data_IF_801624698685
#
_entry.id   IF_801624698685
#
_cell.length_a   1.000
_cell.length_b   1.000
_cell.length_c   1.000
_cell.angle_alpha   90.00
_cell.angle_beta   90.00
_cell.angle_gamma   90.00
#
_symmetry.space_group_name_H-M   'P 1'
#
loop_
_entity.id
_entity.type
_entity.pdbx_description
1 polymer ?
#
# COMPACT_ATOMS: atom_id res chain seq x y z
N UNK A 1 -6.60 33.17 -46.37
CA UNK A 1 -6.42 34.64 -45.66
C UNK A 1 -5.88 34.36 -44.03
N UNK A 2 -5.79 34.13 -42.96
CA UNK A 2 -3.96 33.90 -43.15
C UNK A 2 -3.55 33.07 -42.22
N UNK A 3 -2.00 32.29 -42.51
CA UNK A 3 -1.71 31.20 -42.24
C UNK A 3 -0.59 32.00 -41.13
N UNK A 4 -0.58 30.99 -39.85
CA UNK A 4 0.68 30.85 -38.65
C UNK A 4 1.39 29.52 -38.97
N UNK A 5 2.56 29.51 -39.15
CA UNK A 5 3.72 28.74 -39.46
C UNK A 5 4.66 28.60 -38.58
N UNK A 6 4.32 27.93 -37.35
CA UNK A 6 5.79 27.18 -36.98
C UNK A 6 6.68 28.07 -36.13
N UNK A 7 7.39 28.18 -35.10
CA UNK A 7 9.18 27.91 -34.85
C UNK A 7 9.02 26.85 -33.63
N UNK A 8 9.54 25.76 -34.65
CA UNK A 8 10.29 24.63 -33.97
C UNK A 8 11.10 24.99 -33.74
N UNK A 9 12.19 25.19 -32.22
CA UNK A 9 13.51 25.26 -32.43
C UNK A 9 14.05 24.31 -31.62
N UNK A 10 14.81 23.82 -32.69
CA UNK A 10 15.93 22.48 -32.39
C UNK A 10 17.02 23.06 -32.30
N UNK A 11 17.26 23.25 -30.90
CA UNK A 11 18.59 22.97 -30.45
C UNK A 11 19.40 21.81 -30.00
N UNK A 12 20.43 21.29 -31.03
CA UNK A 12 20.85 20.01 -30.94
C UNK A 12 22.62 20.56 -30.31
N UNK A 13 22.66 19.79 -29.31
CA UNK A 13 24.14 19.46 -28.66
C UNK A 13 24.84 20.92 -28.24
N UNK A 14 25.50 20.59 -27.00
CA UNK A 14 26.26 20.16 -26.25
C UNK A 14 26.62 20.15 -25.54
N UNK A 15 27.31 18.95 -24.67
CA UNK A 15 27.73 18.03 -24.10
C UNK A 15 28.18 19.03 -22.83
N UNK A 16 27.18 18.46 -21.79
CA UNK A 16 27.44 18.89 -20.22
C UNK A 16 26.65 18.05 -19.38
N UNK A 17 27.20 16.82 -18.98
CA UNK A 17 25.86 15.96 -18.22
C UNK A 17 24.51 16.83 -17.15
N UNK A 18 23.84 16.93 -18.09
CA UNK A 18 22.55 17.17 -16.97
C UNK A 18 21.98 16.02 -16.30
N UNK A 19 22.43 15.97 -15.55
CA UNK A 19 21.84 15.04 -14.22
C UNK A 19 20.40 15.60 -14.34
N UNK A 20 19.68 15.38 -15.04
CA UNK A 20 17.64 15.80 -14.75
C UNK A 20 17.81 14.96 -13.34
N UNK A 21 17.53 15.39 -12.59
CA UNK A 21 16.78 14.45 -11.16
C UNK A 21 15.65 13.74 -12.30
N UNK A 22 15.50 12.51 -12.41
CA UNK A 22 14.68 11.53 -12.08
C UNK A 22 13.44 12.38 -11.41
N UNK A 23 12.51 12.50 -12.07
CA UNK A 23 11.60 12.99 -11.09
C UNK A 23 10.46 11.42 -10.97
N UNK A 24 10.70 10.82 -10.20
CA UNK A 24 10.00 9.69 -9.39
C UNK A 24 8.63 10.24 -9.85
N UNK A 25 7.88 9.86 -10.08
CA UNK A 25 6.62 9.59 -10.38
C UNK A 25 6.59 9.76 -8.35
N UNK A 26 5.63 11.21 -8.14
CA UNK A 26 5.30 11.08 -7.14
C UNK A 26 4.15 9.86 -6.85
N UNK A 27 4.39 8.60 -6.77
CA UNK A 27 3.26 7.69 -6.75
C UNK A 27 1.88 8.36 -6.26
N UNK A 28 1.42 8.34 -7.04
CA UNK A 28 0.04 8.80 -6.64
C UNK A 28 -0.79 8.59 -4.87
N UNK A 29 -0.70 9.62 -4.45
CA UNK A 29 -1.41 9.55 -2.59
C UNK A 29 -2.44 8.39 -2.84
N UNK A 30 -2.18 7.51 -2.01
CA UNK A 30 -3.36 6.17 -2.50
C UNK A 30 -4.75 7.47 -1.89
N UNK A 31 -5.82 7.83 -2.46
CA UNK A 31 -6.82 8.53 -1.91
C UNK A 31 -7.65 7.40 -1.29
N UNK A 32 -7.44 7.08 0.21
CA UNK A 32 -8.30 6.17 0.66
C UNK A 32 -7.79 6.54 2.07
N UNK A 33 -9.03 7.52 3.11
CA UNK A 33 -8.28 8.42 4.24
C UNK A 33 -8.70 7.38 5.22
N UNK A 34 -10.07 6.31 4.90
CA UNK A 34 -9.94 4.76 5.58
C UNK A 34 -9.34 4.29 5.82
N UNK A 35 -8.41 3.83 4.55
CA UNK A 35 -8.00 2.64 4.86
C UNK A 35 -6.49 2.82 5.38
N UNK A 36 -5.88 4.11 5.06
CA UNK A 36 -4.47 4.70 5.42
C UNK A 36 -4.60 5.02 6.90
N UNK A 37 -2.94 4.76 7.53
CA UNK A 37 -2.61 5.26 8.70
C UNK A 37 -3.57 4.81 9.81
N UNK A 38 -4.57 3.68 10.03
CA UNK A 38 -4.59 2.85 10.49
C UNK A 38 -4.23 1.44 10.75
N UNK A 39 -4.17 0.62 12.28
CA UNK A 39 -4.14 -0.24 12.26
C UNK A 39 -5.09 -1.34 12.41
N UNK A 40 -5.01 -2.54 11.13
CA UNK A 40 -6.15 -3.62 10.66
C UNK A 40 -6.02 -4.72 11.61
N UNK A 41 -6.39 -5.36 12.90
CA UNK A 41 -6.25 -6.12 12.87
C UNK A 41 -7.11 -7.46 12.20
N UNK A 42 -6.78 -8.42 12.11
CA UNK A 42 -7.11 -9.35 11.72
C UNK A 42 -8.41 -10.66 12.00
N UNK A 43 -9.59 -10.45 11.74
CA UNK A 43 -10.48 -11.61 12.32
C UNK A 43 -10.21 -12.98 11.90
N UNK A 44 -10.81 -13.66 13.23
CA UNK A 44 -10.57 -15.35 12.80
C UNK A 44 -8.97 -15.86 12.05
N UNK A 45 -8.40 -15.63 13.25
CA UNK A 45 -7.22 -15.90 12.42
C UNK A 45 -6.38 -16.84 13.83
N UNK A 46 -5.91 -18.00 13.55
CA UNK A 46 -4.59 -18.74 14.50
C UNK A 46 -3.68 -17.79 15.08
N UNK A 47 -3.38 -16.64 14.53
CA UNK A 47 -2.06 -15.99 14.64
C UNK A 47 -2.74 -14.55 15.56
N UNK A 48 -2.53 -14.80 16.71
CA UNK A 48 -2.82 -13.29 17.81
C UNK A 48 -2.41 -12.07 16.85
N UNK A 49 -3.04 -10.96 17.10
CA UNK A 49 -2.29 -9.72 16.43
C UNK A 49 -1.82 -9.36 15.62
N UNK A 50 -2.22 -10.76 14.40
CA UNK A 50 -2.33 -10.57 12.99
C UNK A 50 -2.76 -8.85 12.26
N UNK A 51 -1.94 -8.47 12.08
CA UNK A 51 -2.26 -6.78 11.37
C UNK A 51 -1.71 -6.72 10.17
N UNK A 52 -2.26 -5.48 9.31
CA UNK A 52 -2.16 -5.19 8.67
C UNK A 52 -2.15 -2.89 8.52
N UNK A 53 -0.96 -2.73 8.26
CA UNK A 53 -1.06 -1.06 8.73
C UNK A 53 -0.37 -0.85 6.99
N UNK A 54 -1.23 -0.01 6.35
CA UNK A 54 -1.43 0.77 5.30
C UNK A 54 -1.24 2.01 5.09
N UNK A 55 0.22 2.63 5.01
CA UNK A 55 0.49 3.92 5.53
C UNK A 55 0.21 4.37 3.82
N UNK A 56 0.10 5.82 4.23
CA UNK A 56 -0.21 6.90 3.37
C UNK A 56 1.19 7.26 2.93
N UNK A 57 2.74 6.71 3.18
CA UNK A 57 3.33 6.86 2.34
C UNK A 57 3.80 5.66 1.25
N UNK A 58 2.93 4.72 1.21
CA UNK A 58 2.93 2.91 0.51
C UNK A 58 3.62 2.39 0.88
N UNK A 59 4.33 2.47 2.40
CA UNK A 59 4.54 0.96 3.28
C UNK A 59 3.33 0.59 3.88
N UNK A 60 3.51 -0.91 3.47
CA UNK A 60 2.41 -1.48 4.19
C UNK A 60 3.61 -2.38 5.39
N UNK A 61 2.79 -2.50 6.63
CA UNK A 61 3.53 -3.12 7.46
C UNK A 61 2.52 -4.33 7.94
N UNK A 62 3.01 -5.40 7.73
CA UNK A 62 2.02 -6.54 8.01
C UNK A 62 2.98 -7.63 8.97
N UNK A 63 2.33 -8.05 10.30
CA UNK A 63 3.19 -8.54 11.26
C UNK A 63 1.82 -9.34 12.03
N UNK A 64 2.16 -10.07 13.24
CA UNK A 64 1.60 -10.70 14.47
C UNK A 64 2.39 -10.75 15.35
N UNK A 65 1.58 -11.22 16.30
CA UNK A 65 2.34 -11.63 17.81
C UNK A 65 3.75 -12.25 17.93
N UNK A 66 3.57 -13.10 17.92
CA UNK A 66 4.73 -14.21 17.43
C UNK A 66 5.74 -14.46 16.49
N UNK A 67 5.20 -13.61 15.17
CA UNK A 67 6.30 -13.11 14.03
C UNK A 67 6.96 -12.26 13.48
N UNK A 68 7.82 -12.17 12.43
CA UNK A 68 8.91 -11.21 12.05
C UNK A 68 7.65 -10.27 11.30
N UNK A 69 7.84 -9.04 11.76
CA UNK A 69 7.00 -8.19 10.65
C UNK A 69 7.96 -7.76 9.74
N UNK A 70 6.67 -7.99 8.37
CA UNK A 70 7.26 -7.32 6.98
C UNK A 70 7.11 -6.06 6.80
N UNK A 71 7.86 -5.51 5.62
CA UNK A 71 7.89 -4.32 5.38
C UNK A 71 7.62 -4.24 3.72
N UNK A 72 6.50 -3.83 2.57
CA UNK A 72 6.19 -3.85 1.75
C UNK A 72 5.94 -2.65 1.07
N UNK A 73 6.57 -2.54 -0.36
CA UNK A 73 5.81 -1.52 -1.22
C UNK A 73 4.12 -1.77 -1.54
N UNK A 74 3.35 -1.04 -1.14
CA UNK A 74 2.25 -1.05 -1.45
C UNK A 74 1.32 0.53 -2.21
N UNK A 75 0.41 -0.13 -2.91
CA UNK A 75 -0.15 1.28 -3.65
C UNK A 75 -1.65 0.43 -3.85
N UNK A 76 -2.41 1.52 -3.90
CA UNK A 76 -3.71 1.71 -4.16
C UNK A 76 -3.76 1.51 -5.60
N UNK A 77 -4.31 0.60 -6.51
CA UNK A 77 -4.72 0.25 -7.97
C UNK A 77 -5.92 1.37 -7.80
N UNK A 78 -6.69 1.44 -7.58
CA UNK A 78 -8.23 2.17 -7.92
C UNK A 78 -9.24 2.13 -6.46
N UNK A 79 -10.28 2.29 -6.69
CA UNK A 79 -11.42 2.67 -5.63
C UNK A 79 -11.34 1.23 -4.85
N UNK A 80 -11.16 0.01 -5.82
CA UNK A 80 -11.55 -1.51 -4.86
C UNK A 80 -10.82 -2.05 -4.95
N UNK A 81 -9.21 -2.02 -5.52
CA UNK A 81 -8.22 -2.61 -5.55
C UNK A 81 -6.96 -2.40 -4.56
N UNK A 82 -6.28 -2.88 -4.34
CA UNK A 82 -4.77 -3.02 -3.90
C UNK A 82 -3.56 -4.05 -4.00
N UNK A 83 -2.81 -3.60 -4.22
CA UNK A 83 -1.49 -4.46 -4.35
C UNK A 83 -0.45 -4.25 -3.23
N UNK A 84 0.48 -5.23 -3.00
CA UNK A 84 1.65 -5.25 -2.25
C UNK A 84 2.30 -6.13 -2.66
N UNK A 85 4.13 -5.95 -2.88
CA UNK A 85 5.41 -6.68 -2.97
C UNK A 85 5.51 -8.00 -1.96
N UNK A 86 5.30 -9.32 -2.18
CA UNK A 86 5.68 -10.26 -1.18
C UNK A 86 6.34 -11.40 -2.07
N UNK A 87 7.51 -10.93 -1.51
CA UNK A 87 8.75 -11.65 -1.71
C UNK A 87 9.12 -11.69 -3.53
N UNK A 88 9.38 -10.87 -3.69
CA UNK A 88 9.12 -10.34 -5.25
C UNK A 88 8.09 -10.50 -6.34
N UNK A 89 6.70 -11.16 -5.21
CA UNK A 89 5.49 -10.82 -6.62
C UNK A 89 4.67 -9.64 -5.93
N UNK A 90 3.88 -9.76 -7.06
CA UNK A 90 2.63 -8.87 -6.32
C UNK A 90 1.63 -10.02 -5.77
N UNK A 91 0.85 -9.15 -4.93
CA UNK A 91 0.22 -9.75 -4.26
C UNK A 91 -1.44 -8.79 -4.75
N UNK A 92 -2.67 -8.95 -5.44
CA UNK A 92 -3.48 -8.55 -5.62
C UNK A 92 -4.40 -8.63 -4.85
N UNK A 93 -5.35 -7.43 -4.19
CA UNK A 93 -6.58 -7.85 -3.26
C UNK A 93 -7.82 -7.08 -3.97
N UNK A 94 -8.84 -7.07 -4.06
CA UNK A 94 -10.17 -6.48 -3.77
C UNK A 94 -10.90 -6.02 -2.42
N UNK A 95 -10.77 -4.48 -2.58
CA UNK A 95 -11.78 -4.03 -1.03
C UNK A 95 -12.89 -4.74 -1.29
N UNK A 96 -13.25 -5.54 -0.87
CA UNK A 96 -14.65 -5.94 -0.41
C UNK A 96 -16.05 -4.64 0.45
N UNK A 97 -14.75 -4.47 1.40
CA UNK A 97 -15.90 -3.62 2.45
C UNK A 97 -14.54 -2.72 2.67
N UNK A 98 -15.28 -1.61 3.15
CA UNK A 98 -14.33 -0.68 3.57
C UNK A 98 -15.26 0.38 4.57
N UNK A 99 -15.28 0.66 5.78
CA UNK A 99 -15.93 0.93 6.61
C UNK A 99 -14.61 1.21 7.85
N UNK A 100 -15.25 2.80 8.61
CA UNK A 100 -14.65 3.08 9.70
C UNK A 100 -14.18 1.46 10.84
N UNK A 101 -15.27 0.85 10.79
CA UNK A 101 -14.78 -0.43 11.39
C UNK A 101 -14.52 -1.92 10.99
N UNK A 102 -14.72 -2.03 10.04
CA UNK A 102 -14.36 -3.09 9.06
C UNK A 102 -13.55 -2.83 7.84
N UNK A 103 -12.61 -3.48 7.55
CA UNK A 103 -12.10 -3.75 6.12
C UNK A 103 -12.31 -5.19 5.96
N UNK A 104 -12.45 -5.55 4.50
CA UNK A 104 -12.73 -6.69 3.86
C UNK A 104 -11.63 -6.72 2.79
N UNK A 105 -10.75 -7.72 2.60
CA UNK A 105 -9.45 -8.00 1.81
C UNK A 105 -9.98 -9.43 1.15
N UNK A 106 -10.34 -9.86 -0.41
CA UNK A 106 -10.35 -10.90 -1.15
C UNK A 106 -9.48 -10.91 -2.14
N UNK A 107 -8.69 -11.62 -2.24
CA UNK A 107 -7.45 -11.71 -2.43
C UNK A 107 -7.46 -13.82 -3.04
N UNK A 108 -6.19 -14.00 -4.35
CA UNK A 108 -6.00 -15.38 -4.52
C UNK A 108 -5.98 -16.43 -3.63
N UNK A 109 -5.63 -16.04 -1.84
CA UNK A 109 -5.16 -17.00 -0.76
C UNK A 109 -6.32 -17.07 -0.40
N UNK A 110 -7.58 -15.93 -0.25
CA UNK A 110 -8.87 -15.91 0.33
C UNK A 110 -9.60 -14.96 0.62
N UNK A 111 -10.71 -14.90 1.50
CA UNK A 111 -11.00 -13.59 2.11
C UNK A 111 -10.58 -13.16 3.67
N UNK A 112 -9.93 -12.43 3.62
CA UNK A 112 -9.72 -11.65 5.24
C UNK A 112 -10.41 -10.56 5.48
N UNK A 113 -10.67 -10.65 6.94
CA UNK A 113 -11.83 -9.66 7.51
C UNK A 113 -10.91 -9.41 8.62
N UNK A 114 -10.96 -7.73 8.72
CA UNK A 114 -10.33 -7.00 9.94
C UNK A 114 -11.03 -6.13 10.61
N UNK A 115 -10.52 -5.76 11.91
CA UNK A 115 -11.11 -4.49 12.23
C UNK A 115 -9.93 -3.80 13.00
N UNK A 116 -10.15 -2.27 13.19
CA UNK A 116 -9.62 -1.55 13.87
C UNK A 116 -8.78 -1.79 15.05
N UNK A 117 -7.39 -1.96 15.21
CA UNK A 117 -6.91 -1.97 16.77
C UNK A 117 -7.71 -1.55 17.65
N UNK A 118 -7.57 -2.17 18.93
CA UNK A 118 -7.55 -1.81 20.23
C UNK A 118 -7.06 -1.45 21.11
N UNK A 119 -7.04 -0.14 21.64
CA UNK A 119 -5.83 0.50 22.43
C UNK A 119 -6.55 0.63 23.56
N UNK A 120 -5.49 0.20 24.54
CA UNK A 120 -4.45 0.08 24.50
C UNK A 120 -4.26 -1.69 24.03
N UNK A 121 -3.18 -2.49 23.40
CA UNK A 121 -3.14 -3.70 22.54
C UNK A 121 -1.66 -4.15 23.48
N UNK A 122 -1.73 -5.22 23.87
CA UNK A 122 -0.16 -6.15 24.08
C UNK A 122 -0.54 -7.63 23.98
N UNK A 123 0.36 -8.01 22.78
CA UNK A 123 0.85 -9.73 22.36
C UNK A 123 0.13 -10.10 23.62
N UNK A 124 -0.03 -11.27 24.02
CA UNK A 124 -0.01 -12.53 24.59
C UNK A 124 1.15 -13.05 24.47
N UNK A 125 1.77 -13.28 25.66
CA UNK A 125 2.99 -14.59 25.92
C UNK A 125 2.73 -15.90 24.70
N UNK A 126 3.76 -16.08 24.05
CA UNK A 126 3.70 -17.39 22.81
C UNK A 126 3.98 -18.29 24.32
N UNK A 127 2.88 -19.39 24.42
CA UNK A 127 1.94 -20.73 24.95
C UNK A 127 3.80 -21.20 24.43
N UNK A 128 3.65 -21.89 25.82
CA UNK A 128 4.82 -22.88 25.85
C UNK A 128 4.34 -24.08 25.92
N UNK A 129 5.00 -24.93 25.45
CA UNK A 129 4.28 -26.41 25.36
C UNK A 129 5.53 -26.75 26.81
#
# INVERSE_FOLDING_TARGET
MTTKTAVFALLAMWGVGTCLPAIAEEGAKPGGSELTDRVWVQQDTDLPGAMQVFLSDGTLISDSCWETHRLSAWKQVDETHVSWEEDGMPIEAEIVSLTADELVLKSPVGEQRFKPAEVPYVCPDMPKD
#
